data_IF_992744494989
#
_entry.id   IF_992744494989
#
_cell.length_a   1.000
_cell.length_b   1.000
_cell.length_c   1.000
_cell.angle_alpha   90.00
_cell.angle_beta   90.00
_cell.angle_gamma   90.00
#
_symmetry.space_group_name_H-M   'P 1'
#
loop_
_entity.id
_entity.type
_entity.pdbx_description
1 polymer ?
#
# COMPACT_ATOMS: atom_id res chain seq x y z
N UNK A 1 -12.61 -1.01 -19.88
CA UNK A 1 -13.27 -0.94 -18.52
C UNK A 1 -12.47 -0.50 -17.25
N UNK A 2 -12.88 0.26 -16.55
CA UNK A 2 -11.97 0.50 -15.39
C UNK A 2 -11.70 -0.64 -14.61
N UNK A 3 -10.41 -0.29 -14.24
CA UNK A 3 -10.03 -1.25 -13.44
C UNK A 3 -10.42 -0.78 -11.79
N UNK A 4 -10.57 0.05 -11.48
CA UNK A 4 -10.78 0.72 -10.30
C UNK A 4 -11.69 1.73 -10.62
N UNK A 5 -12.99 1.57 -10.04
CA UNK A 5 -14.10 2.95 -10.07
C UNK A 5 -14.31 3.26 -8.88
N UNK A 6 -14.74 4.50 -8.17
CA UNK A 6 -15.67 4.70 -7.26
C UNK A 6 -17.14 5.09 -7.29
N UNK A 7 -18.13 5.34 -7.00
CA UNK A 7 -19.31 5.44 -7.22
C UNK A 7 -20.09 6.00 -6.24
N UNK A 8 -19.75 7.65 -5.94
CA UNK A 8 -20.65 8.29 -4.95
C UNK A 8 -20.30 8.58 -3.69
N UNK A 9 -18.94 7.84 -3.77
CA UNK A 9 -18.50 7.31 -1.78
C UNK A 9 -18.34 8.78 -1.10
N UNK A 10 -19.28 8.45 -0.18
CA UNK A 10 -19.55 9.29 1.36
C UNK A 10 -18.76 8.39 2.56
N UNK A 11 -17.47 9.22 3.34
CA UNK A 11 -16.65 8.91 4.25
C UNK A 11 -17.24 9.40 5.54
N UNK A 12 -17.38 8.64 6.15
CA UNK A 12 -18.03 9.30 7.85
C UNK A 12 -17.57 8.81 9.34
N UNK A 13 -16.99 9.59 10.14
CA UNK A 13 -16.38 9.18 11.14
C UNK A 13 -17.92 9.40 12.15
N UNK A 14 -18.33 8.47 13.41
CA UNK A 14 -19.20 8.29 14.39
C UNK A 14 -18.24 8.86 15.29
N UNK A 15 -19.13 9.88 15.93
CA UNK A 15 -18.71 10.67 17.32
C UNK A 15 -20.05 11.06 18.24
N UNK A 16 -19.19 11.24 19.11
CA UNK A 16 -20.25 11.40 20.29
C UNK A 16 -21.36 12.43 19.89
N UNK A 17 -20.77 13.59 18.84
CA UNK A 17 -22.01 14.48 18.94
C UNK A 17 -22.82 14.06 17.21
N UNK A 18 -22.91 13.40 16.69
CA UNK A 18 -23.17 12.79 15.62
C UNK A 18 -22.31 12.33 14.23
N UNK A 19 -22.71 11.70 13.29
CA UNK A 19 -21.73 11.46 12.39
C UNK A 19 -20.96 12.70 11.36
N UNK A 20 -19.51 12.62 11.73
CA UNK A 20 -18.68 13.63 11.10
C UNK A 20 -18.60 12.90 9.32
N UNK A 21 -18.60 13.71 8.06
CA UNK A 21 -18.54 13.44 7.16
C UNK A 21 -17.58 14.15 6.80
N UNK A 22 -16.23 13.12 6.56
CA UNK A 22 -14.89 13.70 6.22
C UNK A 22 -14.76 14.17 4.94
N UNK A 23 -15.72 13.21 4.06
CA UNK A 23 -15.14 13.09 2.39
C UNK A 23 -17.01 12.81 1.96
N UNK A 24 -17.37 13.73 0.89
CA UNK A 24 -18.87 13.35 0.12
C UNK A 24 -18.79 13.28 -0.99
N UNK A 25 -19.43 12.29 -1.81
CA UNK A 25 -19.58 11.98 -3.00
C UNK A 25 -18.88 11.92 -3.97
N UNK A 26 -17.94 11.08 -3.75
CA UNK A 26 -16.48 11.01 -4.19
C UNK A 26 -16.58 10.02 -5.47
N UNK A 27 -16.51 10.02 -6.58
CA UNK A 27 -16.60 9.18 -7.91
C UNK A 27 -15.51 9.28 -9.16
N UNK A 28 -14.53 8.45 -8.86
CA UNK A 28 -12.94 8.28 -10.04
C UNK A 28 -12.94 6.97 -10.30
N UNK A 29 -12.58 7.21 -11.78
CA UNK A 29 -12.20 5.82 -12.00
C UNK A 29 -10.74 5.56 -12.73
N UNK A 30 -9.90 4.42 -12.77
CA UNK A 30 -8.72 4.25 -13.51
C UNK A 30 -8.54 3.06 -14.50
N UNK A 31 -7.93 3.33 -15.42
CA UNK A 31 -7.93 2.32 -16.14
C UNK A 31 -6.79 1.23 -15.93
N UNK A 32 -6.44 0.46 -16.65
CA UNK A 32 -5.32 -0.20 -16.70
C UNK A 32 -4.13 -0.03 -17.07
N UNK A 33 -3.31 0.08 -16.21
CA UNK A 33 -1.75 1.31 -16.36
C UNK A 33 -1.72 2.73 -16.30
N UNK A 34 -2.71 3.21 -16.02
CA UNK A 34 -2.86 4.53 -15.52
C UNK A 34 -2.74 4.70 -14.40
N UNK A 35 -2.25 6.04 -14.32
CA UNK A 35 -1.64 6.79 -12.51
C UNK A 35 -2.48 8.30 -12.35
N UNK A 36 -3.35 7.72 -11.66
CA UNK A 36 -3.91 8.67 -10.44
C UNK A 36 -3.54 9.38 -9.91
N UNK A 37 -3.61 10.65 -10.00
CA UNK A 37 -3.17 11.54 -8.50
C UNK A 37 -4.12 12.25 -8.36
N UNK A 38 -3.84 11.83 -6.54
CA UNK A 38 -5.12 13.21 -5.92
C UNK A 38 -4.00 14.33 -5.66
N UNK A 39 -4.82 15.57 -5.31
CA UNK A 39 -4.26 16.42 -5.31
C UNK A 39 -5.26 17.68 -4.01
N UNK A 40 -4.61 18.21 -3.55
CA UNK A 40 -5.37 18.94 -2.38
C UNK A 40 -4.91 19.53 -1.08
N UNK A 41 -5.70 20.23 -0.21
CA UNK A 41 -4.79 20.90 0.69
C UNK A 41 -4.81 19.84 2.05
N UNK A 42 -3.94 19.94 3.19
CA UNK A 42 -3.52 19.24 4.39
C UNK A 42 -5.14 18.89 4.97
N UNK A 43 -5.19 17.98 5.16
CA UNK A 43 -6.62 17.63 5.81
C UNK A 43 -8.06 17.36 4.82
N UNK A 44 -7.56 17.71 3.90
CA UNK A 44 -8.48 17.86 2.70
C UNK A 44 -9.50 16.15 2.62
N UNK A 45 -8.62 15.55 3.32
CA UNK A 45 -9.50 13.89 2.95
C UNK A 45 -8.65 12.70 2.05
N UNK A 46 -7.50 13.23 1.38
CA UNK A 46 -7.10 12.60 0.01
C UNK A 46 -6.26 11.02 0.75
N UNK A 47 -5.81 11.00 1.93
CA UNK A 47 -5.21 9.54 2.63
C UNK A 47 -6.72 9.19 2.64
N UNK A 48 -7.69 9.39 3.09
CA UNK A 48 -8.77 8.95 3.79
C UNK A 48 -9.75 8.10 2.23
N UNK A 49 -9.40 8.87 1.40
CA UNK A 49 -10.18 8.59 0.02
C UNK A 49 -9.24 7.19 -0.04
N UNK A 50 -8.01 7.37 -0.09
CA UNK A 50 -7.37 5.92 -0.65
C UNK A 50 -7.08 5.19 0.42
N UNK A 51 -7.56 5.23 1.79
CA UNK A 51 -7.64 3.97 2.31
C UNK A 51 -8.97 3.22 2.24
N UNK A 52 -10.11 4.51 2.03
CA UNK A 52 -11.26 3.82 1.62
C UNK A 52 -11.46 2.73 0.32
N UNK A 53 -10.78 2.94 -0.76
CA UNK A 53 -10.80 2.71 -1.75
C UNK A 53 -10.34 0.89 -1.74
N UNK A 54 -9.11 1.01 -0.97
CA UNK A 54 -8.22 -0.06 -0.65
C UNK A 54 -8.94 -0.74 0.70
N UNK A 55 -9.64 -0.54 0.95
CA UNK A 55 -10.76 -1.22 2.34
C UNK A 55 -9.66 -1.09 3.98
N UNK A 56 -9.46 -0.21 3.76
CA UNK A 56 -8.01 0.10 5.33
C UNK A 56 -8.45 1.54 5.76
N UNK A 57 -10.04 1.79 5.84
CA UNK A 57 -10.43 3.11 6.79
C UNK A 57 -10.73 2.35 8.15
N UNK A 58 -9.56 2.95 9.12
CA UNK A 58 -9.64 2.38 10.24
C UNK A 58 -10.64 2.72 11.46
N UNK A 59 -11.01 1.91 12.19
CA UNK A 59 -12.32 2.39 13.15
C UNK A 59 -11.99 3.48 13.64
N UNK A 60 -13.20 4.77 14.05
CA UNK A 60 -14.24 4.77 13.77
C UNK A 60 -14.63 4.80 12.36
N UNK A 61 -13.95 5.12 11.43
CA UNK A 61 -14.09 5.19 9.79
C UNK A 61 -14.68 4.36 8.83
N UNK A 62 -16.21 4.60 8.81
CA UNK A 62 -16.69 3.96 8.06
C UNK A 62 -17.26 4.22 6.19
N UNK A 63 -17.35 3.87 5.13
CA UNK A 63 -17.89 4.26 3.89
C UNK A 63 -19.48 4.05 3.73
N UNK A 64 -20.24 5.65 4.64
CA UNK A 64 -21.61 5.22 4.32
C UNK A 64 -22.75 5.39 3.43
N UNK A 65 -21.95 5.93 2.53
CA UNK A 65 -22.72 5.71 0.86
C UNK A 65 -21.98 5.58 -0.35
N UNK A 66 -22.43 5.20 -1.26
CA UNK A 66 -21.71 4.55 -2.79
C UNK A 66 -20.89 2.78 -2.81
N UNK A 67 -19.94 2.75 -3.26
CA UNK A 67 -20.01 1.63 -4.39
C UNK A 67 -18.13 1.66 -4.52
N UNK A 68 -17.37 0.67 -4.04
CA UNK A 68 -15.94 0.53 -4.52
C UNK A 68 -16.16 -0.67 -5.24
N UNK A 69 -15.39 -0.71 -6.52
CA UNK A 69 -15.37 -1.78 -8.02
C UNK A 69 -13.71 -1.60 -8.05
N UNK A 70 -12.94 -3.11 -8.24
CA UNK A 70 -12.07 -3.31 -8.63
C UNK A 70 -12.10 -4.53 -9.26
N UNK A 71 -11.72 -4.56 -10.41
CA UNK A 71 -11.88 -5.18 -11.92
C UNK A 71 -13.26 -5.98 -12.11
N UNK A 72 -14.47 -5.15 -12.10
CA UNK A 72 -16.01 -5.63 -12.30
C UNK A 72 -16.62 -6.52 -11.43
N UNK A 73 -15.43 -6.42 -10.07
CA UNK A 73 -15.93 -6.77 -8.78
C UNK A 73 -16.59 -5.69 -7.80
N UNK A 74 -17.54 -5.82 -6.72
CA UNK A 74 -17.37 -4.92 -5.61
C UNK A 74 -16.59 -5.18 -4.10
N UNK A 75 -16.26 -4.44 -3.88
CA UNK A 75 -14.52 -4.62 -3.09
C UNK A 75 -15.29 -4.16 -1.79
N UNK A 76 -15.94 -3.39 -1.24
CA UNK A 76 -16.62 -2.79 -0.44
C UNK A 76 -17.27 -3.75 0.89
N UNK A 77 -18.33 -4.26 0.30
CA UNK A 77 -19.00 -5.41 1.10
C UNK A 77 -17.90 -6.85 0.91
N UNK A 78 -16.75 -6.93 1.13
CA UNK A 78 -15.91 -8.07 1.33
C UNK A 78 -15.78 -8.32 2.59
N UNK A 79 -15.75 -9.70 2.63
CA UNK A 79 -15.43 -9.92 4.49
C UNK A 79 -13.96 -9.50 4.34
N UNK A 80 -13.91 -9.61 5.87
CA UNK A 80 -12.17 -9.52 6.85
C UNK A 80 -11.36 -10.45 5.32
N UNK A 81 -11.31 -11.21 5.37
CA UNK A 81 -10.50 -12.53 4.69
C UNK A 81 -10.06 -12.25 3.27
N UNK A 82 -11.71 -11.84 2.37
CA UNK A 82 -11.29 -11.69 0.93
C UNK A 82 -11.10 -10.10 0.57
N UNK A 83 -10.73 -9.28 1.68
CA UNK A 83 -10.38 -7.85 1.51
C UNK A 83 -8.86 -8.35 1.81
N UNK A 84 -8.19 -9.26 2.43
CA UNK A 84 -6.88 -9.65 3.32
C UNK A 84 -6.23 -9.98 1.82
N UNK A 85 -7.19 -10.91 1.25
CA UNK A 85 -6.51 -11.81 -0.23
C UNK A 85 -6.34 -11.22 -0.91
N UNK A 86 -7.46 -9.93 -1.40
CA UNK A 86 -6.98 -8.98 -2.13
C UNK A 86 -5.73 -7.91 -1.89
N UNK A 87 -5.48 -7.45 -0.86
CA UNK A 87 -4.63 -6.75 -0.66
C UNK A 87 -3.11 -7.42 -0.69
N UNK A 88 -2.88 -8.82 -0.49
CA UNK A 88 -1.90 -9.64 -0.77
C UNK A 88 -1.51 -9.61 -1.84
N UNK A 89 -2.37 -9.88 -3.17
CA UNK A 89 -1.92 -10.19 -4.57
C UNK A 89 -2.47 -9.38 -5.67
N UNK A 90 -3.24 -8.48 -5.28
CA UNK A 90 -3.68 -7.77 -6.64
C UNK A 90 -3.52 -6.11 -6.27
N UNK A 91 -4.11 -5.65 -4.96
CA UNK A 91 -3.39 -3.84 -4.63
C UNK A 91 -2.53 -3.76 -3.55
N UNK A 92 -1.39 -3.22 -4.46
CA UNK A 92 -0.19 -2.86 -2.99
C UNK A 92 -0.36 -1.37 -2.65
N UNK A 93 -0.21 -1.14 -1.66
CA UNK A 93 0.17 0.10 -0.91
C UNK A 93 1.21 0.40 -0.09
N UNK A 94 1.91 1.66 -0.65
CA UNK A 94 2.69 2.75 0.26
C UNK A 94 2.45 3.68 1.00
N UNK A 95 2.63 3.13 2.14
CA UNK A 95 2.41 4.41 3.68
C UNK A 95 3.30 5.57 3.45
N UNK A 96 2.52 7.02 3.97
CA UNK A 96 3.14 8.20 3.85
C UNK A 96 4.09 8.11 4.76
N UNK A 97 4.43 7.22 5.99
CA UNK A 97 5.60 6.93 6.62
C UNK A 97 5.92 5.67 6.83
N UNK A 98 7.20 5.00 5.69
CA UNK A 98 7.11 4.26 5.63
C UNK A 98 8.23 3.51 6.65
N UNK A 99 8.69 4.73 7.56
CA UNK A 99 10.00 3.94 8.63
C UNK A 99 8.92 3.15 9.29
N UNK A 100 7.73 3.68 9.66
CA UNK A 100 7.01 2.31 10.37
C UNK A 100 6.79 0.82 9.99
N UNK A 101 7.22 0.58 8.34
CA UNK A 101 7.12 -0.47 8.09
C UNK A 101 7.92 -1.95 8.33
N UNK A 102 9.13 -1.00 8.82
CA UNK A 102 10.79 -2.13 8.59
C UNK A 102 10.71 -2.25 10.70
N UNK A 103 11.23 -3.31 10.87
CA UNK A 103 11.33 -3.50 11.94
C UNK A 103 12.86 -3.67 12.34
N UNK A 104 13.23 -2.52 13.23
CA UNK A 104 14.28 -1.85 13.81
C UNK A 104 15.50 -3.15 14.36
N UNK A 105 14.77 -3.90 14.74
CA UNK A 105 15.76 -5.20 15.18
C UNK A 105 16.06 -6.60 13.94
N UNK A 106 15.80 -6.24 13.20
CA UNK A 106 16.19 -6.98 11.83
C UNK A 106 16.58 -6.46 10.68
N UNK A 107 17.58 -7.02 10.26
CA UNK A 107 18.03 -6.66 8.89
C UNK A 107 17.35 -6.75 8.08
N UNK A 108 17.91 -5.62 6.49
CA UNK A 108 17.07 -5.79 5.31
C UNK A 108 16.87 -6.93 4.84
N UNK A 109 17.74 -8.14 4.45
CA UNK A 109 17.90 -9.22 4.46
C UNK A 109 16.59 -10.03 5.08
N UNK A 110 16.76 -10.15 6.66
CA UNK A 110 15.79 -11.21 7.58
C UNK A 110 14.44 -10.70 6.59
N UNK A 111 13.58 -9.54 6.43
CA UNK A 111 12.69 -8.90 6.16
C UNK A 111 12.00 -9.09 4.97
N UNK A 112 13.00 -8.98 4.07
CA UNK A 112 12.44 -8.87 2.18
C UNK A 112 12.62 -10.79 2.56
N UNK A 113 13.59 -11.27 2.87
CA UNK A 113 13.66 -12.93 2.66
C UNK A 113 12.14 -13.26 3.33
N UNK A 114 11.87 -13.10 4.42
CA UNK A 114 10.65 -13.33 5.70
C UNK A 114 9.35 -13.35 3.92
N UNK A 115 9.46 -11.77 4.01
CA UNK A 115 8.55 -11.09 3.09
C UNK A 115 8.53 -12.40 2.06
N UNK A 116 9.52 -12.59 1.26
CA UNK A 116 9.50 -13.67 -0.22
C UNK A 116 9.00 -15.15 0.40
N UNK A 117 9.57 -15.30 0.79
CA UNK A 117 9.20 -17.13 1.43
C UNK A 117 7.70 -17.12 1.84
N UNK A 118 6.92 -15.62 2.64
CA UNK A 118 5.57 -15.81 2.45
C UNK A 118 4.81 -16.03 1.02
N UNK A 119 5.25 -15.41 0.62
CA UNK A 119 4.54 -15.36 -1.16
C UNK A 119 4.82 -15.98 -2.18
N UNK A 120 6.42 -16.67 -2.20
CA UNK A 120 6.79 -16.99 -3.23
C UNK A 120 7.55 -18.31 -3.67
N UNK A 121 7.68 -18.90 -1.98
CA UNK A 121 7.82 -20.61 -2.10
C UNK A 121 9.55 -20.74 -2.71
N UNK A 122 10.54 -20.00 -2.89
CA UNK A 122 12.05 -20.63 -3.74
C UNK A 122 12.84 -21.02 -2.95
N UNK A 123 12.60 -21.05 -1.38
CA UNK A 123 13.70 -21.86 -0.73
C UNK A 123 14.83 -20.50 -0.66
N UNK A 124 15.44 -21.25 0.51
CA UNK A 124 16.93 -20.12 1.54
C UNK A 124 17.54 -19.32 0.28
N UNK A 125 18.39 -20.22 -0.84
CA UNK A 125 18.89 -19.19 -2.09
C UNK A 125 18.01 -18.51 -2.81
N UNK A 126 17.11 -18.93 -2.95
CA UNK A 126 16.02 -17.96 -3.87
C UNK A 126 15.48 -16.87 -3.54
N UNK A 127 15.24 -17.39 -2.52
CA UNK A 127 14.88 -15.76 -1.14
C UNK A 127 15.96 -15.09 -1.20
N UNK A 128 17.35 -15.50 -1.36
CA UNK A 128 17.93 -14.28 -1.05
C UNK A 128 18.52 -13.70 -2.68
N UNK A 129 18.60 -14.43 -3.28
CA UNK A 129 18.86 -14.29 -4.90
C UNK A 129 17.67 -13.14 -5.07
N UNK A 130 16.79 -13.36 -4.55
CA UNK A 130 15.28 -12.17 -5.16
C UNK A 130 15.49 -11.18 -3.86
N UNK A 131 15.93 -11.14 -2.99
CA UNK A 131 15.91 -10.10 -2.56
C UNK A 131 16.92 -8.85 -2.78
N UNK A 132 18.23 -9.83 -3.54
CA UNK A 132 19.35 -9.52 -4.10
C UNK A 132 19.06 -8.22 -5.29
N UNK A 133 18.33 -9.25 -6.03
CA UNK A 133 17.34 -8.61 -7.20
C UNK A 133 16.29 -7.54 -7.20
N UNK A 134 15.49 -7.46 -5.56
CA UNK A 134 14.55 -6.38 -5.89
C UNK A 134 15.32 -4.87 -5.29
N UNK A 135 16.49 -5.30 -4.20
CA UNK A 135 17.13 -4.37 -3.86
C UNK A 135 18.02 -3.80 -5.18
N UNK A 136 18.63 -4.25 -5.99
CA UNK A 136 19.05 -3.78 -7.27
C UNK A 136 17.63 -2.89 -8.48
N UNK A 137 16.87 -3.52 -8.37
CA UNK A 137 15.55 -2.40 -8.66
C UNK A 137 14.73 -1.13 -8.61
N UNK A 138 15.33 -1.12 -7.06
CA UNK A 138 14.78 -0.22 -6.34
C UNK A 138 16.08 0.79 -6.46
N UNK A 139 17.26 0.86 -7.10
CA UNK A 139 18.62 1.74 -7.27
C UNK A 139 19.13 1.60 -5.96
N UNK A 140 18.97 0.91 -4.92
CA UNK A 140 19.90 1.12 -4.05
C UNK A 140 21.54 0.57 -4.05
N UNK A 141 22.69 1.22 -4.27
CA UNK A 141 23.84 1.11 -4.85
C UNK A 141 24.13 0.30 -3.28
N UNK A 142 25.33 -0.67 -4.08
CA UNK A 142 25.86 -1.74 -2.92
C UNK A 142 24.99 -2.41 -2.21
N UNK A 143 24.26 -3.32 -3.43
CA UNK A 143 23.01 -4.03 -2.56
C UNK A 143 23.35 -5.06 -2.05
N UNK A 144 24.44 -5.74 -1.64
CA UNK A 144 24.96 -6.69 -1.31
C UNK A 144 25.37 -6.73 -0.07
N UNK A 145 26.12 -5.22 0.16
CA UNK A 145 26.25 -4.62 1.62
C UNK A 145 24.80 -4.23 2.69
N UNK A 146 24.06 -3.63 1.82
CA UNK A 146 22.97 -3.12 1.87
C UNK A 146 21.88 -3.87 2.85
N UNK A 147 21.73 -5.00 2.30
CA UNK A 147 21.05 -6.26 2.64
C UNK A 147 21.22 -6.42 3.90
N UNK A 148 22.45 -6.51 5.23
CA UNK A 148 23.15 -6.87 5.90
C UNK A 148 23.13 -5.60 7.16
N UNK A 149 23.00 -4.41 6.70
CA UNK A 149 22.19 -3.37 6.97
C UNK A 149 20.89 -3.49 8.06
N UNK A 150 21.01 -2.52 9.21
CA UNK A 150 19.79 -2.14 9.73
C UNK A 150 18.79 -0.96 9.27
N UNK A 151 18.14 -1.01 9.60
CA UNK A 151 16.70 0.07 9.13
C UNK A 151 17.57 1.08 9.32
N UNK A 152 18.00 1.93 10.49
CA UNK A 152 18.35 3.08 10.95
C UNK A 152 20.13 2.85 10.25
N UNK A 153 20.46 2.48 9.65
CA UNK A 153 22.03 2.50 9.07
C UNK A 153 21.78 3.01 7.57
N UNK A 154 20.51 2.75 7.25
CA UNK A 154 20.18 3.35 5.71
C UNK A 154 20.46 4.87 5.86
N UNK A 155 20.70 5.76 4.83
CA UNK A 155 20.78 7.48 4.79
C UNK A 155 19.28 8.09 4.37
N UNK A 156 18.46 9.35 5.46
CA UNK A 156 17.06 9.37 4.76
C UNK A 156 16.99 9.04 3.37
N UNK A 157 17.25 9.64 2.15
CA UNK A 157 16.46 9.18 0.92
C UNK A 157 16.65 8.08 0.24
N UNK A 158 17.08 6.92 1.31
CA UNK A 158 17.28 5.60 0.86
C UNK A 158 16.26 4.66 1.67
N UNK A 159 15.76 5.55 3.02
CA UNK A 159 15.16 4.72 4.31
C UNK A 159 13.40 5.58 3.78
N UNK A 160 13.41 6.77 3.23
CA UNK A 160 12.15 6.28 2.62
C UNK A 160 11.37 5.64 1.37
N UNK A 161 12.26 5.18 0.56
CA UNK A 161 11.00 4.59 -0.67
C UNK A 161 11.48 3.59 -0.94
N UNK A 162 13.44 3.24 -0.82
CA UNK A 162 13.78 1.80 -1.84
C UNK A 162 13.22 0.74 -0.93
N UNK A 163 13.98 0.45 0.22
CA UNK A 163 13.44 -0.73 0.45
C UNK A 163 12.09 -0.95 1.14
N UNK A 164 11.25 -0.30 1.34
CA UNK A 164 9.53 -0.14 1.59
C UNK A 164 9.16 -0.84 -0.15
N UNK A 165 10.12 -0.13 -1.26
CA UNK A 165 9.20 -0.52 -2.57
C UNK A 165 10.25 -1.90 -2.97
N UNK A 166 10.98 -2.35 -2.18
CA UNK A 166 11.80 -3.34 -2.61
C UNK A 166 10.59 -4.71 -1.95
N UNK A 167 10.27 -4.55 -0.64
CA UNK A 167 9.21 -5.16 -0.19
C UNK A 167 7.94 -5.54 -0.34
N UNK A 168 7.44 -3.90 -0.84
CA UNK A 168 6.31 -4.22 -2.11
C UNK A 168 6.08 -4.63 -3.56
N UNK A 169 7.41 -4.22 -4.07
CA UNK A 169 7.80 -5.30 -5.73
C UNK A 169 8.16 -7.03 -5.21
N UNK A 170 8.42 -7.10 -4.02
CA UNK A 170 8.64 -9.12 -4.17
C UNK A 170 7.24 -9.43 -4.17
N UNK A 171 5.86 -8.63 -3.82
CA UNK A 171 4.49 -9.49 -4.24
C UNK A 171 4.03 -9.48 -5.37
N UNK A 172 4.61 -9.38 -6.34
CA UNK A 172 3.90 -8.89 -7.94
C UNK A 172 2.66 -8.42 -7.91
N UNK A 173 2.16 -7.24 -7.50
CA UNK A 173 1.09 -6.59 -7.81
C UNK A 173 0.94 -5.82 -8.97
N UNK A 174 -0.62 -5.82 -9.30
CA UNK A 174 -1.10 -5.75 -10.62
C UNK A 174 -1.29 -4.45 -10.52
N UNK A 175 -1.82 -3.63 -9.66
CA UNK A 175 -1.47 -1.90 -9.51
C UNK A 175 -1.11 -1.76 -8.35
N UNK A 176 -1.36 -0.60 -8.51
CA UNK A 176 -0.19 0.46 -7.35
C UNK A 176 -1.32 2.07 -7.12
N UNK A 177 -1.12 2.00 -5.69
CA UNK A 177 -1.88 3.38 -5.33
C UNK A 177 -0.75 4.23 -4.55
N UNK A 178 -0.25 5.08 -5.21
CA UNK A 178 0.63 5.87 -4.21
C UNK A 178 -0.10 7.64 -3.88
N UNK A 179 0.14 7.53 -2.77
CA UNK A 179 -0.41 8.77 -2.02
C UNK A 179 0.82 9.71 -1.82
N UNK A 180 0.73 10.54 -2.55
CA UNK A 180 1.56 11.58 -2.62
C UNK A 180 1.13 12.77 -1.48
N UNK A 181 2.36 13.22 -0.38
CA UNK A 181 1.93 14.18 0.27
C UNK A 181 2.20 15.42 -0.35
N UNK A 182 1.45 16.58 -0.34
CA UNK A 182 1.62 17.80 -0.11
C UNK A 182 0.29 18.37 0.57
#
# INVERSE_FOLDING_TARGET
>A
MALLETKNITIGFPSRHGMFVAVKNVSLAVDPGEILGIVGESGAGKSTVGNAIIALLEPPGEVIEGSVWFNGARIDNLSAEEKRLMRGKKIGMIFQDPQTSLDPLKTIRQQLVETIHLHLRLGKKGSNQRALELMKQVGIPEPQLRLDHYPHQFSGGIRECEACHAQTRSRRYRQWVYLPSC
#
